data_IF_822548193443
#
_entry.id   IF_822548193443
#
_cell.length_a   1.000
_cell.length_b   1.000
_cell.length_c   1.000
_cell.angle_alpha   90.00
_cell.angle_beta   90.00
_cell.angle_gamma   90.00
#
_symmetry.space_group_name_H-M   'P 1'
#
loop_
_entity.id
_entity.type
_entity.pdbx_description
1 polymer ?
#
# COMPACT_ATOMS: atom_id res chain seq x y z
N UNK A 1 24.08 -5.45 -5.17
CA UNK A 1 23.04 -6.73 -6.39
C UNK A 1 21.81 -7.16 -6.28
N UNK A 2 21.88 -7.41 -3.99
CA UNK A 2 20.65 -7.93 -4.17
C UNK A 2 19.45 -7.54 -4.46
N UNK A 3 19.29 -5.88 -4.74
CA UNK A 3 18.10 -5.21 -5.16
C UNK A 3 17.50 -5.23 -6.71
N UNK A 4 18.74 -5.56 -7.41
CA UNK A 4 18.49 -5.64 -8.55
C UNK A 4 18.14 -7.14 -8.74
N UNK A 5 18.64 -8.43 -8.51
CA UNK A 5 18.07 -9.75 -8.48
C UNK A 5 16.50 -10.20 -7.63
N UNK A 6 16.30 -8.90 -6.95
CA UNK A 6 14.66 -8.88 -6.53
C UNK A 6 13.90 -8.31 -7.44
N UNK A 7 14.69 -7.13 -7.90
CA UNK A 7 13.74 -6.45 -9.24
C UNK A 7 13.75 -7.70 -10.23
N UNK A 8 14.68 -8.17 -11.02
CA UNK A 8 14.99 -9.07 -12.16
C UNK A 8 13.55 -10.05 -11.95
N UNK A 9 13.63 -10.78 -10.58
CA UNK A 9 12.87 -11.60 -9.91
C UNK A 9 11.39 -11.30 -10.05
N UNK A 10 11.13 -9.92 -9.91
CA UNK A 10 9.57 -9.37 -9.93
C UNK A 10 9.26 -8.90 -11.60
N UNK A 11 10.37 -8.53 -12.33
CA UNK A 11 9.90 -8.78 -14.19
C UNK A 11 9.75 -9.63 -15.01
N UNK A 12 10.48 -11.01 -14.06
CA UNK A 12 10.26 -12.43 -14.77
C UNK A 12 9.08 -12.86 -14.09
N UNK A 13 8.43 -12.47 -13.31
CA UNK A 13 6.88 -13.11 -12.84
C UNK A 13 5.59 -12.06 -13.59
N UNK A 14 6.00 -10.97 -13.62
CA UNK A 14 5.06 -9.97 -14.39
C UNK A 14 4.87 -9.84 -15.81
N UNK A 15 5.90 -11.07 -16.49
CA UNK A 15 5.59 -10.82 -18.11
C UNK A 15 4.83 -12.16 -18.04
N UNK A 16 5.00 -13.09 -16.98
CA UNK A 16 3.90 -14.45 -17.50
C UNK A 16 2.59 -13.88 -16.96
N UNK A 17 2.55 -13.45 -16.03
CA UNK A 17 1.16 -12.92 -15.19
C UNK A 17 -0.19 -11.78 -16.79
N UNK A 18 0.60 -11.32 -17.43
CA UNK A 18 0.35 -10.37 -18.58
C UNK A 18 -0.23 -11.66 -19.47
N UNK A 19 0.17 -12.78 -19.73
CA UNK A 19 -0.23 -13.93 -20.90
C UNK A 19 -1.45 -14.40 -20.41
N UNK A 20 -1.84 -14.73 -18.80
CA UNK A 20 -3.05 -15.76 -18.50
C UNK A 20 -4.23 -14.93 -18.11
N UNK A 21 -4.19 -13.92 -17.70
CA UNK A 21 -5.21 -12.79 -17.70
C UNK A 21 -6.72 -12.43 -18.37
N UNK A 22 -6.36 -12.85 -20.05
CA UNK A 22 -7.52 -12.40 -21.06
C UNK A 22 -8.45 -13.20 -20.34
N UNK A 23 -8.84 -14.32 -20.23
CA UNK A 23 -10.31 -15.07 -19.71
C UNK A 23 -11.05 -14.46 -18.90
N UNK A 24 -12.15 -13.63 -19.09
CA UNK A 24 -13.12 -13.26 -18.11
C UNK A 24 -14.20 -13.90 -17.62
N UNK A 25 -14.53 -14.02 -16.20
CA UNK A 25 -15.92 -14.32 -16.24
C UNK A 25 -16.86 -13.01 -15.93
N UNK A 26 -17.99 -12.80 -16.45
CA UNK A 26 -18.70 -12.17 -15.71
C UNK A 26 -18.68 -12.05 -14.38
N UNK A 27 -18.79 -10.65 -13.83
CA UNK A 27 -19.45 -10.37 -12.70
C UNK A 27 -20.27 -10.45 -12.05
N UNK A 28 -21.24 -10.45 -11.74
CA UNK A 28 -23.03 -10.96 -11.26
C UNK A 28 -22.97 -9.36 -10.49
N UNK A 29 -23.42 -8.37 -10.69
CA UNK A 29 -23.77 -7.45 -10.20
C UNK A 29 -24.74 -7.24 -8.96
N UNK A 30 -25.45 -8.12 -9.01
CA UNK A 30 -26.66 -8.22 -8.09
C UNK A 30 -25.93 -8.37 -6.61
N UNK A 31 -24.51 -8.71 -6.27
CA UNK A 31 -23.96 -9.37 -5.16
C UNK A 31 -23.41 -7.93 -4.95
N UNK A 32 -23.33 -6.56 -5.45
CA UNK A 32 -22.91 -5.19 -4.66
C UNK A 32 -23.88 -4.28 -4.50
N UNK A 33 -24.11 -3.68 -3.15
CA UNK A 33 -24.78 -2.63 -2.71
C UNK A 33 -24.16 -1.13 -3.17
N UNK A 34 -24.67 0.35 -3.05
CA UNK A 34 -23.68 1.03 -3.49
C UNK A 34 -23.14 1.40 -1.78
N UNK A 35 -22.60 1.67 -1.88
CA UNK A 35 -21.70 2.12 -0.34
C UNK A 35 -20.59 0.97 0.09
N UNK A 36 -20.97 0.28 -0.51
CA UNK A 36 -19.70 -1.61 -0.12
C UNK A 36 -18.64 -1.09 -0.14
N UNK A 37 -17.76 -1.53 0.69
CA UNK A 37 -16.03 -1.24 0.99
C UNK A 37 -15.81 -2.78 0.06
N UNK A 38 -14.92 -2.85 -1.10
CA UNK A 38 -14.65 -3.78 -1.94
C UNK A 38 -12.77 -4.42 -1.55
N UNK A 39 -12.70 -5.35 -1.72
CA UNK A 39 -11.30 -5.58 -1.17
C UNK A 39 -11.13 -6.62 -2.13
N UNK A 40 -9.88 -6.44 -2.93
CA UNK A 40 -9.21 -7.22 -3.92
C UNK A 40 -7.85 -7.31 -3.53
N UNK A 41 -7.66 -8.91 -3.32
CA UNK A 41 -6.04 -9.43 -3.23
C UNK A 41 -5.15 -9.33 -4.24
N UNK A 42 -4.12 -8.57 -4.20
CA UNK A 42 -2.99 -8.34 -5.18
C UNK A 42 -1.88 -9.39 -4.58
N UNK A 43 -0.83 -9.82 -5.71
CA UNK A 43 0.05 -10.15 -5.44
C UNK A 43 1.34 -9.38 -3.94
N UNK A 44 1.46 -8.34 -4.01
CA UNK A 44 2.23 -8.16 -2.56
C UNK A 44 1.10 -6.87 -2.00
N UNK A 45 -0.20 -6.35 -2.26
CA UNK A 45 -1.23 -6.04 -1.27
C UNK A 45 -2.30 -6.26 -1.67
N UNK A 46 -3.19 -5.70 -0.60
CA UNK A 46 -4.60 -5.63 -0.37
C UNK A 46 -5.02 -4.46 -1.38
N UNK A 47 -6.02 -4.18 -2.51
CA UNK A 47 -6.44 -3.43 -3.00
C UNK A 47 -7.74 -2.58 -2.41
N UNK A 48 -8.26 -1.65 -1.88
CA UNK A 48 -9.66 -1.31 -1.73
C UNK A 48 -10.42 -0.02 -2.49
N UNK A 49 -11.99 -0.40 -2.78
CA UNK A 49 -12.52 0.47 -3.11
C UNK A 49 -13.73 0.50 -2.72
N UNK A 50 -14.88 1.60 -3.14
CA UNK A 50 -16.15 1.76 -2.63
C UNK A 50 -16.96 1.93 -4.02
N UNK A 51 -18.10 0.68 -4.00
CA UNK A 51 -19.06 0.54 -5.21
C UNK A 51 -19.67 1.29 -5.19
N UNK A 52 -19.75 2.09 -6.36
CA UNK A 52 -20.63 3.47 -6.47
C UNK A 52 -21.87 3.17 -6.93
N UNK A 53 -22.51 1.55 -7.45
CA UNK A 53 -23.53 1.45 -8.37
C UNK A 53 -22.88 1.11 -9.67
N UNK A 54 -23.83 0.51 -10.53
CA UNK A 54 -23.49 0.30 -12.08
C UNK A 54 -22.61 -0.31 -12.38
N UNK A 55 -22.01 -0.84 -11.47
CA UNK A 55 -20.73 -1.31 -11.90
C UNK A 55 -19.39 -0.61 -11.94
N UNK A 56 -19.75 0.39 -11.23
CA UNK A 56 -18.45 1.66 -11.15
C UNK A 56 -17.99 1.66 -9.26
N UNK A 57 -16.71 1.75 -9.58
CA UNK A 57 -15.61 1.26 -8.12
C UNK A 57 -15.02 3.08 -8.10
N UNK A 58 -14.90 3.57 -6.61
CA UNK A 58 -14.53 4.22 -6.63
C UNK A 58 -13.25 3.97 -6.04
N UNK A 59 -11.87 4.35 -6.20
CA UNK A 59 -10.30 3.54 -5.18
C UNK A 59 -9.44 5.00 -5.80
N UNK A 60 -8.59 4.82 -4.48
CA UNK A 60 -7.38 5.86 -4.81
C UNK A 60 -6.23 4.86 -5.24
N UNK A 61 -5.27 5.24 -6.26
CA UNK A 61 -4.71 4.78 -7.08
C UNK A 61 -3.41 5.90 -6.90
N UNK A 62 -2.34 5.41 -6.66
CA UNK A 62 -0.78 5.75 -6.83
C UNK A 62 -0.36 5.97 -7.72
N UNK A 63 -0.73 6.90 -9.27
CA UNK A 63 -0.55 6.77 -10.37
C UNK A 63 0.61 8.20 -10.96
N UNK A 64 1.83 7.89 -11.44
CA UNK A 64 2.74 8.85 -11.92
C UNK A 64 2.26 9.52 -13.27
N UNK A 65 1.34 8.48 -13.97
CA UNK A 65 0.99 9.37 -15.26
C UNK A 65 0.65 10.73 -14.91
N UNK A 66 -0.69 10.82 -14.27
CA UNK A 66 -0.96 12.29 -14.25
C UNK A 66 -0.26 13.31 -13.82
N UNK A 67 0.75 13.39 -13.60
CA UNK A 67 2.41 13.86 -13.15
C UNK A 67 2.94 14.64 -14.18
N UNK A 68 2.93 13.08 -14.97
CA UNK A 68 4.22 13.06 -16.13
C UNK A 68 3.51 13.69 -17.11
N UNK A 69 2.00 13.58 -17.84
CA UNK A 69 1.15 13.91 -19.00
C UNK A 69 0.25 14.10 -18.73
N UNK A 70 -0.44 15.07 -19.43
CA UNK A 70 -1.80 15.68 -19.63
C UNK A 70 -3.11 15.04 -20.32
N UNK A 71 -2.10 13.98 -20.66
CA UNK A 71 -3.22 12.97 -22.17
C UNK A 71 -4.18 11.71 -20.64
N UNK A 72 -5.52 12.44 -20.92
CA UNK A 72 -6.60 11.74 -20.30
C UNK A 72 -7.08 10.33 -20.92
N UNK A 73 -7.28 9.69 -21.89
CA UNK A 73 -6.66 8.84 -22.17
C UNK A 73 -5.80 7.32 -21.93
N UNK A 74 -4.42 8.24 -22.07
CA UNK A 74 -3.56 7.33 -21.11
C UNK A 74 -3.58 7.41 -20.05
N UNK A 75 -4.37 8.21 -19.16
CA UNK A 75 -4.45 8.16 -17.94
C UNK A 75 -5.42 7.52 -17.23
N UNK A 76 -6.48 7.33 -18.38
CA UNK A 76 -7.85 6.55 -17.88
C UNK A 76 -7.69 5.16 -18.34
N UNK A 77 -6.66 4.61 -18.71
CA UNK A 77 -5.83 3.25 -19.15
C UNK A 77 -5.63 2.75 -18.23
N UNK A 78 -5.77 1.45 -17.59
CA UNK A 78 -5.48 0.38 -16.37
C UNK A 78 -4.16 1.16 -15.86
N UNK A 79 -3.79 0.99 -15.06
CA UNK A 79 -2.40 1.36 -14.09
C UNK A 79 -1.52 0.37 -14.18
N UNK A 80 -0.02 -0.07 -14.69
CA UNK A 80 0.35 -0.86 -14.53
C UNK A 80 1.59 -0.94 -13.34
N UNK A 81 1.88 -2.44 -12.69
CA UNK A 81 2.94 -2.71 -11.23
C UNK A 81 3.73 -0.93 -11.60
N UNK A 82 4.64 -1.18 -12.57
CA UNK A 82 5.80 0.25 -12.92
C UNK A 82 4.95 1.51 -12.56
N UNK A 83 3.71 1.91 -12.91
CA UNK A 83 3.47 3.23 -12.67
C UNK A 83 2.55 3.14 -11.13
N UNK A 84 2.61 2.02 -10.55
CA UNK A 84 1.59 2.06 -9.26
C UNK A 84 2.96 2.46 -8.14
N UNK A 85 4.40 1.69 -8.37
CA UNK A 85 5.73 1.86 -7.83
C UNK A 85 6.42 3.14 -7.94
N UNK A 86 5.75 3.62 -8.89
CA UNK A 86 6.74 5.23 -9.56
C UNK A 86 5.45 6.69 -9.02
N UNK A 87 4.18 6.49 -8.78
CA UNK A 87 3.30 6.65 -8.19
C UNK A 87 3.97 6.87 -6.97
N UNK A 88 4.14 5.84 -6.32
CA UNK A 88 4.52 5.70 -4.57
C UNK A 88 5.61 6.82 -4.48
N UNK A 89 6.53 6.13 -5.38
CA UNK A 89 8.24 6.92 -4.88
C UNK A 89 7.83 8.49 -5.23
N UNK A 90 7.05 8.89 -6.09
CA UNK A 90 7.15 10.44 -6.14
C UNK A 90 5.24 10.86 -5.36
N UNK A 91 5.01 10.22 -4.29
CA UNK A 91 3.98 10.92 -3.73
C UNK A 91 2.52 11.50 -4.66
N UNK A 92 2.70 10.46 -5.75
CA UNK A 92 1.32 10.65 -6.73
C UNK A 92 0.10 10.08 -6.56
N UNK A 93 -0.86 10.63 -6.01
CA UNK A 93 -2.14 9.24 -5.99
C UNK A 93 -3.36 10.18 -7.18
N UNK A 94 -4.30 9.67 -7.37
CA UNK A 94 -5.87 10.13 -7.50
C UNK A 94 -6.75 8.90 -7.04
N UNK A 95 -7.59 9.76 -6.23
CA UNK A 95 -8.97 8.95 -6.61
C UNK A 95 -10.00 9.04 -7.62
N UNK A 96 -9.83 7.80 -8.48
CA UNK A 96 -10.74 7.92 -9.72
C UNK A 96 -11.91 6.72 -9.62
N UNK A 97 -12.75 6.63 -10.76
CA UNK A 97 -13.56 5.97 -10.99
C UNK A 97 -13.71 5.27 -11.78
N UNK A 98 -13.30 3.52 -11.90
CA UNK A 98 -13.01 2.72 -12.66
C UNK A 98 -14.58 1.48 -12.73
N UNK A 99 -14.31 0.76 -13.98
CA UNK A 99 -15.21 -0.09 -13.67
C UNK A 99 -14.75 -1.38 -12.61
N UNK A 100 -16.06 -1.90 -12.56
CA UNK A 100 -15.94 -3.07 -10.98
C UNK A 100 -14.27 -4.27 -12.06
N UNK A 101 -14.55 -4.52 -13.18
CA UNK A 101 -14.08 -5.62 -13.82
C UNK A 101 -12.50 -5.23 -13.77
N UNK A 102 -11.96 -3.99 -14.80
CA UNK A 102 -11.02 -3.06 -14.48
C UNK A 102 -10.38 -2.92 -12.76
N UNK A 103 -11.21 -2.19 -12.02
CA UNK A 103 -10.80 -2.75 -10.27
C UNK A 103 -10.74 -4.07 -9.77
N UNK A 104 -11.07 -5.39 -10.17
CA UNK A 104 -10.75 -6.39 -10.00
C UNK A 104 -9.72 -7.36 -10.62
N UNK A 105 -9.90 -7.02 -12.23
CA UNK A 105 -8.54 -7.42 -12.82
C UNK A 105 -8.82 -8.76 -12.40
N UNK A 106 -9.22 -9.76 -12.84
CA UNK A 106 -9.47 -11.27 -12.48
C UNK A 106 -9.51 -12.07 -11.25
N UNK A 107 -9.20 -11.23 -10.10
CA UNK A 107 -9.05 -11.48 -8.63
C UNK A 107 -10.81 -11.25 -8.00
N UNK A 108 -10.93 -12.06 -7.29
CA UNK A 108 -12.05 -12.65 -6.66
C UNK A 108 -12.15 -10.85 -5.68
N UNK A 109 -12.82 -10.51 -6.09
CA UNK A 109 -13.92 -9.59 -4.50
C UNK A 109 -14.28 -9.37 -3.71
N UNK A 110 -13.76 -9.32 -2.43
CA UNK A 110 -14.61 -9.16 -0.83
C UNK A 110 -15.27 -8.06 -0.55
N UNK A 111 -16.26 -8.64 -0.28
CA UNK A 111 -17.06 -7.36 0.20
C UNK A 111 -17.49 -7.33 1.30
N UNK A 112 -17.22 -5.70 2.21
CA UNK A 112 -17.32 -5.53 3.97
C UNK A 112 -16.61 -6.49 4.83
N UNK A 113 -15.33 -7.08 4.10
CA UNK A 113 -14.89 -7.60 5.47
C UNK A 113 -14.36 -7.10 6.65
N UNK A 114 -13.84 -5.43 6.73
CA UNK A 114 -13.45 -4.46 7.27
C UNK A 114 -14.84 -4.61 8.68
N UNK A 115 -16.20 -5.29 7.71
CA UNK A 115 -17.24 -4.84 9.42
C UNK A 115 -16.71 -5.72 10.14
N UNK A 116 -16.50 -6.71 10.42
CA UNK A 116 -16.24 -7.52 10.90
C UNK A 116 -14.82 -7.42 11.92
N UNK A 117 -14.17 -6.67 11.54
CA UNK A 117 -12.78 -6.31 12.26
C UNK A 117 -12.51 -4.87 12.73
N UNK A 118 -13.70 -3.52 12.46
CA UNK A 118 -13.60 -2.33 12.59
C UNK A 118 -14.88 -2.82 13.75
N UNK A 119 -14.59 -2.04 15.03
CA UNK A 119 -15.76 -2.00 16.21
C UNK A 119 -16.18 -0.73 15.43
N UNK A 120 -16.09 0.19 14.76
CA UNK A 120 -17.23 1.41 15.02
C UNK A 120 -17.92 1.15 13.32
N UNK A 121 -19.18 1.47 14.08
CA UNK A 121 -19.84 0.90 12.80
C UNK A 121 -20.20 1.81 11.49
N UNK A 122 -20.52 0.86 10.22
CA UNK A 122 -20.46 1.55 9.16
C UNK A 122 -21.53 2.75 9.36
N UNK A 123 -21.10 3.90 8.16
CA UNK A 123 -21.90 5.09 7.51
C UNK A 123 -22.93 4.44 6.71
N UNK A 124 -24.01 5.45 6.76
CA UNK A 124 -24.65 5.02 5.54
C UNK A 124 -24.41 5.10 4.42
N UNK A 125 -25.29 4.22 3.68
CA UNK A 125 -24.54 3.74 1.99
C UNK A 125 -24.37 4.85 1.19
N UNK A 126 -25.39 5.65 1.06
CA UNK A 126 -25.51 6.54 0.23
C UNK A 126 -24.39 7.49 0.77
N UNK A 127 -24.33 7.92 2.35
CA UNK A 127 -23.17 8.65 2.80
C UNK A 127 -21.61 8.33 2.41
N UNK A 128 -21.56 7.26 2.09
CA UNK A 128 -20.17 6.62 2.22
C UNK A 128 -20.16 6.41 0.43
N UNK A 129 -20.81 6.57 -0.45
CA UNK A 129 -20.43 6.85 -1.68
C UNK A 129 -20.49 8.13 -2.04
N UNK A 130 -21.15 9.02 -1.30
CA UNK A 130 -21.50 10.42 -1.21
C UNK A 130 -19.55 11.38 -0.79
N UNK A 131 -19.04 10.18 0.06
CA UNK A 131 -17.71 10.85 0.31
C UNK A 131 -16.73 10.33 -0.32
N UNK A 132 -17.43 9.43 -1.24
CA UNK A 132 -15.82 8.60 -2.16
C UNK A 132 -16.13 9.65 -3.86
N UNK A 133 -17.16 10.12 -3.91
CA UNK A 133 -17.18 10.85 -5.03
C UNK A 133 -17.00 12.08 -4.65
N UNK A 134 -17.17 12.70 -3.75
CA UNK A 134 -15.86 13.94 -3.03
C UNK A 134 -14.75 14.17 -3.18
N UNK A 135 -14.32 12.85 -3.00
CA UNK A 135 -12.84 12.85 -2.65
C UNK A 135 -12.10 12.80 -4.64
N UNK A 136 -12.78 12.69 -5.23
CA UNK A 136 -12.47 12.47 -6.84
C UNK A 136 -11.19 13.26 -7.01
N UNK A 137 -10.18 13.01 -7.79
CA UNK A 137 -9.22 13.60 -8.17
C UNK A 137 -7.75 13.48 -7.76
N UNK A 138 -6.41 14.38 -7.87
CA UNK A 138 -5.35 14.35 -7.58
C UNK A 138 -5.23 14.52 -5.71
N UNK A 139 -4.38 13.76 -5.30
CA UNK A 139 -4.28 13.68 -3.56
C UNK A 139 -2.71 13.22 -3.73
N UNK A 140 -2.45 13.99 -2.89
CA UNK A 140 -0.82 13.56 -2.19
C UNK A 140 -0.41 12.01 -1.49
N UNK A 141 -0.13 11.42 -2.14
CA UNK A 141 -0.45 9.70 -1.66
C UNK A 141 1.32 9.53 -0.73
N UNK A 142 0.81 8.97 0.09
CA UNK A 142 1.20 8.22 1.70
C UNK A 142 1.30 6.94 1.97
N UNK A 143 2.15 6.02 1.57
CA UNK A 143 1.86 4.36 1.92
C UNK A 143 1.27 4.30 3.52
N UNK A 144 2.13 5.56 4.19
CA UNK A 144 1.97 5.38 5.51
C UNK A 144 0.91 6.25 6.22
N UNK A 145 0.81 7.23 5.69
CA UNK A 145 -0.87 7.72 6.39
C UNK A 145 -1.32 8.10 5.15
N UNK A 146 -1.76 8.01 4.03
CA UNK A 146 -2.77 8.46 2.98
C UNK A 146 -2.90 7.24 1.92
N UNK A 147 -3.37 6.03 2.34
CA UNK A 147 -3.39 5.47 1.03
C UNK A 147 -4.32 4.61 0.84
N UNK A 148 -4.79 3.55 0.00
CA UNK A 148 -5.95 3.16 -0.73
C UNK A 148 -7.03 2.71 0.50
N UNK A 149 -6.12 1.70 1.36
CA UNK A 149 -7.35 1.50 2.74
C UNK A 149 -7.56 2.55 3.76
N UNK A 150 -6.65 3.59 3.94
CA UNK A 150 -7.37 4.90 4.80
C UNK A 150 -8.30 5.37 4.18
N UNK A 151 -8.53 5.76 2.65
CA UNK A 151 -9.71 6.20 2.14
C UNK A 151 -10.28 5.46 2.21
N UNK A 152 -10.69 4.16 1.85
CA UNK A 152 -11.94 3.05 2.10
C UNK A 152 -12.51 3.34 3.35
N UNK A 153 -11.76 3.64 4.44
CA UNK A 153 -11.70 3.90 6.14
C UNK A 153 -12.63 4.90 6.13
N UNK A 154 -12.10 5.86 5.61
CA UNK A 154 -12.40 7.30 5.87
C UNK A 154 -13.97 7.72 5.43
N UNK A 155 -14.68 6.98 4.16
CA UNK A 155 -15.68 7.08 3.45
C UNK A 155 -16.59 5.73 4.05
N UNK A 156 -16.11 4.78 4.64
CA UNK A 156 -17.04 3.97 5.23
C UNK A 156 -17.50 4.20 6.63
N UNK A 157 -16.40 4.55 7.42
CA UNK A 157 -16.53 4.32 9.00
C UNK A 157 -16.30 6.14 9.64
N UNK A 158 -15.80 6.93 8.39
CA UNK A 158 -15.48 8.18 9.30
C UNK A 158 -14.06 8.18 9.85
N UNK A 159 -13.40 7.00 9.61
CA UNK A 159 -11.71 7.13 10.33
C UNK A 159 -10.50 6.91 9.41
N UNK A 160 -9.45 7.61 9.66
CA UNK A 160 -8.52 6.87 8.21
C UNK A 160 -7.42 6.64 9.20
N UNK A 161 -7.64 5.34 9.17
CA UNK A 161 -6.78 3.76 9.52
C UNK A 161 -6.47 2.83 8.44
N UNK A 162 -5.33 2.45 8.46
CA UNK A 162 -4.60 1.71 7.67
C UNK A 162 -3.63 0.12 8.71
N UNK A 163 -4.77 -1.25 8.66
CA UNK A 163 -3.79 -2.24 9.20
C UNK A 163 -3.13 -2.77 8.18
N UNK A 164 -2.73 -2.41 7.13
CA UNK A 164 -1.87 -2.85 6.36
C UNK A 164 -0.38 -1.77 6.82
N UNK A 165 -0.68 -0.60 7.42
CA UNK A 165 0.37 0.22 8.20
C UNK A 165 0.30 -0.38 9.14
N UNK A 166 -0.08 -0.58 10.00
CA UNK A 166 0.33 -0.98 11.68
C UNK A 166 0.51 -2.43 11.47
N UNK A 167 0.56 -3.00 10.56
CA UNK A 167 1.40 -4.55 10.11
C UNK A 167 2.88 -4.48 10.00
N UNK A 168 2.54 -3.06 9.08
CA UNK A 168 4.18 -3.17 7.98
C UNK A 168 4.80 -2.26 9.31
N UNK A 169 4.67 -1.85 9.99
CA UNK A 169 5.12 -0.87 10.91
C UNK A 169 6.04 -2.00 12.19
N UNK A 170 4.55 -2.34 12.65
CA UNK A 170 5.12 -3.46 13.67
C UNK A 170 6.16 -4.77 13.40
N UNK A 171 6.02 -4.89 11.86
CA UNK A 171 7.05 -6.04 11.69
C UNK A 171 8.35 -5.41 11.04
N UNK A 172 8.43 -4.12 11.27
CA UNK A 172 9.73 -3.46 10.87
C UNK A 172 10.35 -3.15 12.04
N UNK A 173 9.62 -2.69 13.27
CA UNK A 173 9.60 -2.67 14.70
C UNK A 173 10.76 -3.87 14.87
N UNK A 174 9.75 -5.16 14.92
CA UNK A 174 10.20 -6.25 15.28
C UNK A 174 11.35 -7.25 14.54
N UNK A 175 12.00 -6.15 13.98
CA UNK A 175 12.87 -6.78 12.68
C UNK A 175 14.24 -5.62 13.36
N UNK A 176 13.54 -4.22 13.21
CA UNK A 176 14.81 -3.39 13.51
C UNK A 176 15.26 -3.59 15.17
N UNK A 177 14.11 -3.60 16.07
CA UNK A 177 14.18 -3.40 17.85
C UNK A 177 14.20 -5.48 18.08
N UNK A 178 14.97 -5.68 17.03
CA UNK A 178 15.32 -7.31 17.46
C UNK A 178 17.20 -7.33 18.74
N UNK A 179 17.10 -8.07 19.50
CA UNK A 179 18.64 -8.95 20.05
C UNK A 179 19.14 -9.29 18.84
N UNK A 180 19.12 -9.65 17.22
CA UNK A 180 19.93 -10.01 16.65
C UNK A 180 20.35 -8.63 16.19
N UNK A 181 19.28 -7.88 15.59
CA UNK A 181 19.75 -6.27 15.18
C UNK A 181 20.58 -5.31 16.10
N UNK A 182 20.45 -5.85 17.20
CA UNK A 182 21.11 -5.05 18.23
C UNK A 182 23.24 -5.68 18.28
N UNK A 183 22.89 -6.76 18.20
CA UNK A 183 24.25 -7.43 17.95
C UNK A 183 25.01 -6.99 16.58
N UNK A 184 24.13 -7.41 15.37
CA UNK A 184 24.70 -6.23 14.39
C UNK A 184 25.07 -5.00 14.69
N UNK A 185 24.25 -4.35 14.90
CA UNK A 185 24.62 -3.00 15.53
C UNK A 185 26.04 -2.48 15.82
N UNK A 186 25.97 -3.73 16.81
CA UNK A 186 27.54 -3.59 18.06
C UNK A 186 28.39 -4.09 17.25
N UNK A 187 28.40 -5.26 16.10
CA UNK A 187 29.58 -5.28 15.50
C UNK A 187 29.85 -4.57 14.12
N UNK A 188 28.68 -4.52 13.39
CA UNK A 188 29.15 -3.13 12.17
C UNK A 188 29.80 -2.08 12.75
N UNK A 189 29.08 -1.39 13.58
CA UNK A 189 30.03 -0.49 14.48
C UNK A 189 30.97 -0.48 15.00
N UNK A 190 31.66 -1.73 15.44
CA UNK A 190 32.85 -1.91 16.02
C UNK A 190 33.85 -1.89 14.54
N UNK A 191 33.44 -3.01 13.83
CA UNK A 191 34.25 -2.97 12.29
C UNK A 191 34.30 -1.62 11.99
N UNK A 192 33.48 -0.74 11.98
CA UNK A 192 33.78 0.42 11.25
C UNK A 192 34.66 1.53 12.05
N UNK A 193 34.73 1.54 13.30
CA UNK A 193 35.32 2.04 14.13
C UNK A 193 36.71 1.85 13.72
N UNK A 194 36.88 0.43 13.69
CA UNK A 194 38.46 -0.03 13.37
C UNK A 194 38.93 0.24 11.76
N UNK A 195 38.02 0.33 10.91
CA UNK A 195 38.31 0.41 9.81
C UNK A 195 38.90 2.05 9.18
N UNK A 196 38.16 2.86 10.04
CA UNK A 196 38.62 4.76 10.35
C UNK A 196 39.43 5.15 10.41
N UNK A 197 39.46 3.86 12.11
CA UNK A 197 40.64 4.36 12.96
C UNK A 197 40.36 5.20 14.01
N UNK A 198 39.16 5.29 13.98
CA UNK A 198 38.49 6.42 14.95
C UNK A 198 37.57 6.09 16.15
N UNK A 199 38.42 4.99 16.94
CA UNK A 199 38.29 4.79 17.91
C UNK A 199 38.58 5.26 19.41
N UNK A 200 37.74 5.78 19.45
CA UNK A 200 37.51 7.13 20.51
C UNK A 200 36.88 6.41 21.92
N UNK A 201 36.71 6.73 23.24
CA UNK A 201 36.18 6.21 24.38
C UNK A 201 34.80 7.07 23.67
N UNK A 202 34.70 7.74 22.99
CA UNK A 202 33.06 8.66 22.65
C UNK A 202 32.70 8.11 21.73
N UNK A 203 33.63 7.41 20.67
CA UNK A 203 32.66 6.86 19.70
C UNK A 203 32.48 5.16 19.97
N UNK A 204 33.41 4.93 20.89
CA UNK A 204 32.92 3.47 21.46
C UNK A 204 31.63 3.28 22.05
N UNK A 205 31.44 4.38 23.44
CA UNK A 205 30.50 4.19 24.21
C UNK A 205 29.23 5.02 23.11
N UNK A 206 29.16 5.81 22.21
CA UNK A 206 27.59 6.04 21.43
C UNK A 206 27.49 4.69 20.79
N UNK A 207 28.86 3.75 19.97
CA UNK A 207 28.43 2.50 19.61
C UNK A 207 27.47 1.54 20.16
N UNK A 208 27.96 1.17 21.78
CA UNK A 208 27.56 0.60 22.80
C UNK A 208 26.19 0.69 23.35
N UNK A 209 25.94 2.14 23.28
CA UNK A 209 24.31 2.94 23.47
C UNK A 209 23.42 2.32 22.78
N UNK A 210 24.51 3.17 21.20
CA UNK A 210 23.32 2.82 20.34
C UNK A 210 23.00 1.38 20.80
N UNK A 211 23.52 0.48 20.12
CA UNK A 211 23.30 -1.12 20.57
C UNK A 211 22.39 -1.74 21.75
N UNK A 212 22.72 -1.15 22.88
CA UNK A 212 22.07 -0.98 24.39
C UNK A 212 20.61 -0.61 24.08
N UNK A 213 20.26 0.60 23.18
CA UNK A 213 18.69 1.09 23.36
C UNK A 213 18.08 -0.05 22.19
N UNK A 214 18.68 -0.35 21.44
CA UNK A 214 18.06 -1.34 20.53
C UNK A 214 17.55 -2.55 20.88
N UNK A 215 18.79 -3.05 22.18
CA UNK A 215 18.36 -4.18 22.67
C UNK A 215 17.25 -4.03 23.98
N UNK A 216 17.41 -2.84 24.88
CA UNK A 216 15.82 -2.22 25.74
C UNK A 216 14.54 -2.45 24.52
N UNK A 217 14.53 -1.79 23.55
CA UNK A 217 13.73 -1.79 22.87
C UNK A 217 13.47 -3.10 22.00
N UNK A 218 13.83 -4.09 22.17
CA UNK A 218 13.59 -5.78 21.91
C UNK A 218 13.24 -6.41 22.63
#
# INVERSE_FOLDING_TARGET
MFLYQLLSFFFATSKKEEEEEERGSGYDLSQYKRGDLLEVPRTLFTHFGIYLGDGRVAHLIPDILPVVTGNKAAVAKMVTNNRLLLGVVAKAASVRVDSLRDFAYGSPVLVNRMDGVCKQPPLDADEVARRAEKLLGAVAYSLLWYNCEHYVMYCRYGMAISYQTYQFCTTVRKIVCSRTSSYVTALCGAVVLLYLGCATPITILATLLLSFTIWMAA
#
